data_IF_228985021841
#
_entry.id   IF_228985021841
#
_cell.length_a   1.000
_cell.length_b   1.000
_cell.length_c   1.000
_cell.angle_alpha   90.00
_cell.angle_beta   90.00
_cell.angle_gamma   90.00
#
_symmetry.space_group_name_H-M   'P 1'
#
loop_
_entity.id
_entity.type
_entity.pdbx_description
1 polymer ?
#
# COMPACT_ATOMS: atom_id res chain seq x y z
N UNK A 1 2.57 -34.63 -25.43
CA UNK A 1 3.33 -33.54 -25.92
C UNK A 1 2.54 -32.23 -25.15
N UNK A 2 2.78 -31.82 -23.48
CA UNK A 2 2.92 -30.65 -23.05
C UNK A 2 4.15 -30.31 -22.48
N UNK A 3 4.76 -29.62 -23.39
CA UNK A 3 6.12 -28.70 -22.66
C UNK A 3 5.51 -28.54 -21.03
N UNK A 4 6.97 -27.83 -20.36
CA UNK A 4 7.01 -28.04 -18.78
C UNK A 4 7.05 -26.90 -18.88
N UNK A 5 6.41 -26.26 -18.19
CA UNK A 5 5.96 -24.40 -17.94
C UNK A 5 6.89 -23.91 -16.39
N UNK A 6 8.24 -24.62 -16.19
CA UNK A 6 8.66 -24.96 -15.37
C UNK A 6 10.15 -24.20 -15.90
N UNK A 7 10.56 -23.01 -16.11
CA UNK A 7 11.84 -22.75 -15.93
C UNK A 7 12.00 -21.07 -16.81
N UNK A 8 11.57 -20.00 -16.58
CA UNK A 8 11.26 -18.63 -17.27
C UNK A 8 12.53 -18.30 -16.10
N UNK A 9 13.66 -17.63 -17.21
CA UNK A 9 14.67 -16.98 -16.32
C UNK A 9 14.32 -16.04 -15.38
N UNK A 10 14.46 -16.14 -13.76
CA UNK A 10 14.01 -15.51 -12.84
C UNK A 10 14.44 -13.92 -13.37
N UNK A 11 15.36 -13.33 -14.05
CA UNK A 11 15.95 -11.65 -14.30
C UNK A 11 14.70 -11.61 -15.41
N UNK A 12 13.96 -12.41 -16.25
CA UNK A 12 12.99 -12.17 -17.38
C UNK A 12 11.47 -11.64 -16.75
N UNK A 13 11.33 -12.76 -15.83
CA UNK A 13 10.30 -12.59 -14.66
C UNK A 13 10.33 -11.13 -14.03
N UNK A 14 11.03 -10.94 -13.55
CA UNK A 14 11.51 -9.77 -13.00
C UNK A 14 11.27 -8.51 -13.75
N UNK A 15 12.00 -8.50 -15.01
CA UNK A 15 11.71 -7.73 -16.17
C UNK A 15 10.37 -7.32 -16.59
N UNK A 16 9.51 -8.63 -16.50
CA UNK A 16 8.75 -8.65 -17.18
C UNK A 16 7.26 -8.04 -16.31
N UNK A 17 7.64 -8.23 -15.04
CA UNK A 17 7.05 -7.58 -13.84
C UNK A 17 6.87 -6.31 -12.84
N UNK A 18 7.88 -5.82 -13.32
CA UNK A 18 8.31 -4.22 -13.81
C UNK A 18 7.61 -3.24 -14.54
N UNK A 19 7.71 -3.82 -15.91
CA UNK A 19 7.24 -3.13 -16.93
C UNK A 19 5.35 -3.18 -17.18
N UNK A 20 4.63 -3.69 -16.65
CA UNK A 20 3.39 -3.42 -16.25
C UNK A 20 2.87 -3.02 -15.22
N UNK A 21 3.91 -2.68 -13.76
CA UNK A 21 3.71 -2.09 -12.63
C UNK A 21 3.27 -1.14 -12.89
N UNK A 22 2.13 -0.39 -12.14
CA UNK A 22 1.70 1.15 -12.26
C UNK A 22 2.34 2.04 -10.94
N UNK A 23 2.81 1.16 -10.07
CA UNK A 23 4.10 1.93 -9.09
C UNK A 23 5.68 1.78 -9.43
N UNK A 24 6.00 0.85 -10.39
CA UNK A 24 7.01 1.16 -11.06
C UNK A 24 7.01 2.68 -11.47
N UNK A 25 5.83 2.68 -12.54
CA UNK A 25 5.70 3.69 -13.62
C UNK A 25 4.54 4.88 -13.15
N UNK A 26 5.11 5.77 -12.13
CA UNK A 26 4.90 7.02 -11.62
C UNK A 26 4.14 8.18 -12.43
N UNK A 27 4.42 7.94 -14.07
CA UNK A 27 3.78 9.17 -14.86
C UNK A 27 2.41 10.10 -14.54
N UNK A 28 2.50 10.96 -14.45
CA UNK A 28 1.06 11.48 -14.35
C UNK A 28 0.39 11.48 -12.90
N UNK A 29 0.67 10.85 -11.74
CA UNK A 29 0.62 10.81 -10.61
C UNK A 29 1.22 11.39 -9.54
N UNK A 30 0.74 12.50 -8.99
CA UNK A 30 0.64 13.70 -8.20
C UNK A 30 1.36 12.82 -6.37
N UNK A 31 2.61 13.04 -6.63
CA UNK A 31 3.33 12.76 -4.99
C UNK A 31 3.19 13.96 -4.56
N UNK A 32 3.02 13.22 -3.16
CA UNK A 32 2.66 14.02 -2.14
C UNK A 32 3.96 14.12 -1.21
N UNK A 33 4.88 13.18 -1.09
CA UNK A 33 5.59 12.98 -0.65
C UNK A 33 6.90 12.00 -0.83
N UNK A 34 8.00 12.15 -1.15
CA UNK A 34 9.38 11.14 -1.28
C UNK A 34 10.49 11.09 -0.31
N UNK A 35 10.94 10.10 -0.69
CA UNK A 35 12.70 10.37 -0.01
C UNK A 35 13.64 9.48 -1.15
N UNK A 36 14.50 9.02 -0.51
CA UNK A 36 15.65 8.16 -1.55
C UNK A 36 14.80 7.11 -1.55
N UNK A 37 13.96 6.12 -1.15
CA UNK A 37 13.47 4.37 -1.45
C UNK A 37 12.80 4.90 -1.59
N UNK A 38 11.69 5.77 -1.08
CA UNK A 38 10.31 5.47 -1.29
C UNK A 38 9.47 6.68 -1.72
N UNK A 39 8.33 6.45 -2.57
CA UNK A 39 7.24 7.80 -2.18
C UNK A 39 5.71 7.67 -1.83
N UNK A 40 5.13 8.58 -1.59
CA UNK A 40 3.89 9.15 -0.91
C UNK A 40 2.67 9.52 -1.81
N UNK A 41 2.14 8.73 -2.56
CA UNK A 41 0.56 9.55 -2.93
C UNK A 41 -0.64 9.01 -2.84
N UNK A 42 -2.13 9.76 -3.40
CA UNK A 42 -3.30 9.69 -3.22
C UNK A 42 -3.84 8.12 -3.51
N UNK A 43 -4.30 7.51 -3.07
CA UNK A 43 -5.07 6.15 -3.53
C UNK A 43 -6.41 6.48 -5.04
N UNK A 44 -6.17 6.21 -6.26
CA UNK A 44 -6.90 6.27 -7.00
C UNK A 44 -8.17 5.97 -6.62
N UNK A 45 -8.45 5.02 -6.00
CA UNK A 45 -9.99 4.07 -5.44
C UNK A 45 -9.80 4.41 -3.77
N UNK A 46 -9.98 5.58 -3.39
CA UNK A 46 -9.87 5.81 -1.62
C UNK A 46 -11.02 5.52 -0.62
N UNK A 47 -10.43 4.34 -0.26
CA UNK A 47 -11.56 4.02 0.83
C UNK A 47 -12.17 5.38 1.69
N UNK A 48 -11.32 6.31 2.29
CA UNK A 48 -11.62 7.53 2.74
C UNK A 48 -11.39 8.88 2.01
N UNK A 49 -11.75 9.96 2.24
CA UNK A 49 -11.11 11.16 1.88
C UNK A 49 -9.45 11.50 2.45
N UNK A 50 -8.64 11.70 1.70
CA UNK A 50 -7.27 11.28 2.27
C UNK A 50 -6.02 9.89 2.08
N UNK A 51 -7.29 8.94 1.89
CA UNK A 51 -6.17 7.54 1.46
C UNK A 51 -5.80 7.81 0.86
N UNK A 52 -4.03 7.52 1.51
CA UNK A 52 -2.70 7.79 0.85
C UNK A 52 -2.14 6.13 0.51
N UNK A 53 -1.47 5.98 -0.34
CA UNK A 53 -0.54 4.79 -0.28
C UNK A 53 1.04 5.11 -0.33
N UNK A 54 1.77 4.44 0.27
CA UNK A 54 3.56 4.47 0.15
C UNK A 54 3.73 3.57 -0.51
N UNK A 55 4.66 3.26 -1.06
CA UNK A 55 5.68 2.34 -2.22
C UNK A 55 6.94 3.19 -2.25
N UNK A 56 7.51 1.59 -2.12
CA UNK A 56 9.08 1.75 -2.58
C UNK A 56 9.51 2.00 -3.97
N UNK A 57 10.80 2.37 -4.49
CA UNK A 57 10.95 2.42 -5.84
C UNK A 57 11.34 1.38 -6.28
N UNK A 58 12.12 0.68 -5.18
CA UNK A 58 12.28 -0.76 -5.93
C UNK A 58 11.11 -1.61 -5.90
N UNK A 59 11.02 -2.30 -6.65
CA UNK A 59 9.45 -3.50 -7.04
C UNK A 59 9.93 -4.79 -5.89
N UNK A 60 9.30 -4.75 -5.00
CA UNK A 60 9.02 -5.84 -4.33
C UNK A 60 7.44 -6.12 -3.91
N UNK A 61 7.38 -7.14 -3.64
CA UNK A 61 6.10 -8.08 -3.95
C UNK A 61 5.51 -7.69 -2.26
N UNK A 62 6.18 -8.40 -1.54
CA UNK A 62 5.77 -8.35 -0.04
C UNK A 62 6.73 -7.35 0.71
N UNK A 63 5.64 -6.90 1.81
CA UNK A 63 6.37 -5.94 3.08
C UNK A 63 8.07 -7.38 3.50
N UNK A 64 7.81 -8.11 3.75
CA UNK A 64 8.57 -9.68 4.87
C UNK A 64 10.01 -8.97 3.71
N UNK A 65 10.07 -8.43 2.33
CA UNK A 65 11.29 -8.80 0.98
C UNK A 65 11.84 -6.89 1.30
N UNK A 66 11.15 -6.23 2.24
CA UNK A 66 12.16 -5.20 2.26
C UNK A 66 12.91 -5.07 3.10
N UNK A 67 13.79 -4.07 2.82
CA UNK A 67 15.41 -4.17 3.69
C UNK A 67 14.98 -3.15 4.56
N UNK A 68 15.82 -3.03 5.34
CA UNK A 68 15.64 -2.22 6.77
C UNK A 68 15.80 -0.55 7.01
N UNK A 69 16.54 -0.66 5.71
CA UNK A 69 16.33 1.07 5.18
C UNK A 69 14.92 1.78 4.56
N UNK A 70 14.69 0.49 3.50
CA UNK A 70 13.05 0.95 2.89
C UNK A 70 12.21 0.90 4.09
N UNK A 71 12.20 -0.15 5.15
CA UNK A 71 11.17 0.11 6.15
C UNK A 71 11.51 1.22 6.73
N UNK A 72 12.33 2.32 7.06
CA UNK A 72 12.26 2.58 7.93
C UNK A 72 12.02 4.54 6.42
N UNK A 73 12.08 3.83 5.59
CA UNK A 73 12.29 5.04 4.78
C UNK A 73 10.58 5.43 4.55
N UNK A 74 9.71 4.36 4.13
CA UNK A 74 8.46 3.84 4.21
C UNK A 74 7.95 4.42 5.66
N UNK A 75 8.30 4.02 6.64
CA UNK A 75 7.81 5.00 8.07
C UNK A 75 7.91 6.21 8.60
N UNK A 76 9.33 6.85 8.03
CA UNK A 76 9.74 8.52 7.64
C UNK A 76 8.52 9.15 7.01
N UNK A 77 8.12 8.60 5.94
CA UNK A 77 7.00 8.63 5.21
C UNK A 77 5.45 8.61 5.89
N UNK A 78 4.87 7.59 6.40
CA UNK A 78 3.82 7.24 7.39
C UNK A 78 3.68 9.16 8.36
N UNK A 79 4.74 8.59 9.28
CA UNK A 79 5.01 10.24 10.37
C UNK A 79 4.34 11.17 9.18
N UNK A 80 5.15 11.70 7.94
CA UNK A 80 4.70 12.78 7.38
C UNK A 80 3.73 13.08 6.90
N UNK A 81 3.22 11.92 6.33
CA UNK A 81 1.79 12.18 5.59
C UNK A 81 0.74 12.17 6.57
N UNK A 82 0.63 11.82 7.87
CA UNK A 82 -0.44 11.90 8.71
C UNK A 82 -0.40 13.06 9.21
N UNK A 83 1.41 13.92 9.40
CA UNK A 83 0.71 15.41 9.72
C UNK A 83 0.35 16.32 8.93
N UNK A 84 0.54 15.96 7.61
CA UNK A 84 -0.31 16.77 6.17
C UNK A 84 -1.45 16.27 6.39
N UNK A 85 -1.89 15.26 6.42
CA UNK A 85 -3.67 14.49 6.67
C UNK A 85 -3.98 15.43 7.95
N UNK A 86 -3.67 15.31 8.91
CA UNK A 86 -3.69 16.13 10.15
C UNK A 86 -4.52 17.74 9.77
N UNK A 87 -3.88 18.22 9.56
CA UNK A 87 -3.88 19.68 8.77
C UNK A 87 -4.60 19.46 7.51
N UNK A 88 -4.92 19.22 6.95
CA UNK A 88 -5.75 19.51 5.45
C UNK A 88 -7.29 18.32 5.77
N UNK A 89 -7.34 17.23 6.37
CA UNK A 89 -8.74 16.91 6.69
C UNK A 89 -8.86 16.33 8.15
N UNK A 90 -7.89 16.88 8.77
CA UNK A 90 -8.78 16.36 10.15
C UNK A 90 -9.77 15.35 10.73
N UNK A 91 -8.77 14.52 10.50
CA UNK A 91 -9.80 12.92 10.58
C UNK A 91 -9.51 12.60 12.07
N UNK A 92 -10.41 12.04 12.69
CA UNK A 92 -10.21 10.93 13.95
C UNK A 92 -9.88 9.87 14.64
N UNK A 93 -8.76 9.59 13.49
CA UNK A 93 -8.39 8.40 13.50
C UNK A 93 -7.74 7.67 12.12
N UNK A 94 -6.59 6.64 12.52
CA UNK A 94 -6.40 6.14 11.40
C UNK A 94 -6.42 4.63 11.33
N UNK A 95 -6.44 4.02 9.92
CA UNK A 95 -6.27 2.42 9.69
C UNK A 95 -4.71 2.92 8.80
N UNK A 96 -3.80 1.86 9.29
CA UNK A 96 -2.54 1.98 8.59
C UNK A 96 -2.32 -0.13 8.38
N UNK A 97 -2.17 -0.29 7.41
CA UNK A 97 -2.03 -1.34 6.76
C UNK A 97 -1.47 -2.17 5.63
N UNK A 98 -1.04 -3.49 5.33
CA UNK A 98 -0.52 -3.46 4.23
C UNK A 98 -0.81 -5.04 3.73
N UNK A 99 -1.19 -5.21 2.40
CA UNK A 99 -1.89 -6.65 1.80
C UNK A 99 -0.92 -7.27 1.36
N UNK A 100 -0.32 -8.63 1.89
CA UNK A 100 0.32 -9.52 0.93
C UNK A 100 0.03 -10.74 0.60
N UNK A 101 0.30 -10.67 -0.61
CA UNK A 101 -0.32 -12.32 -1.35
C UNK A 101 -2.13 -11.93 -1.64
N UNK A 102 -2.50 -12.38 -2.39
CA UNK A 102 -3.63 -12.23 -3.23
C UNK A 102 -5.10 -12.36 -2.44
N UNK A 103 -4.74 -13.52 -1.63
CA UNK A 103 -5.77 -13.95 -0.54
C UNK A 103 -6.30 -12.78 1.03
N UNK A 104 -4.81 -11.73 0.88
CA UNK A 104 -5.02 -11.04 1.85
C UNK A 104 -5.85 -9.60 1.40
N UNK A 105 -5.82 -9.93 0.00
CA UNK A 105 -6.24 -8.51 -1.12
C UNK A 105 -5.76 -7.34 -2.24
N UNK A 106 -3.53 -8.38 -1.83
CA UNK A 106 -3.17 -7.35 -2.54
C UNK A 106 -3.46 -7.83 -4.33
N UNK A 107 -3.81 -6.92 -4.77
CA UNK A 107 -4.07 -6.69 -6.28
C UNK A 107 -2.96 -5.99 -6.87
N UNK A 108 -2.24 -4.87 -6.76
CA UNK A 108 -0.73 -4.63 -7.55
C UNK A 108 0.43 -5.52 -6.63
N UNK A 109 0.83 -6.07 -7.46
CA UNK A 109 2.05 -6.91 -6.94
C UNK A 109 3.19 -6.27 -6.58
N UNK A 110 3.07 -4.55 -6.14
CA UNK A 110 4.43 -4.19 -5.02
C UNK A 110 3.54 -3.72 -4.15
N UNK A 111 4.42 -3.67 -2.88
CA UNK A 111 4.14 -3.60 -1.68
C UNK A 111 4.12 -2.33 -1.81
N UNK A 112 2.93 -1.92 -1.11
CA UNK A 112 2.53 -0.62 -1.09
C UNK A 112 1.78 -0.20 1.05
N UNK A 113 1.93 0.72 1.78
CA UNK A 113 1.43 0.91 2.86
C UNK A 113 -0.03 1.61 2.41
N UNK A 114 -1.07 1.21 3.10
CA UNK A 114 -2.34 2.39 2.55
C UNK A 114 -1.95 3.04 4.60
N UNK A 115 -2.12 4.40 3.76
CA UNK A 115 -2.92 4.94 5.52
C UNK A 115 -4.21 5.84 4.96
N UNK A 116 -5.19 5.47 5.83
CA UNK A 116 -6.29 5.30 5.58
C UNK A 116 -7.23 6.30 7.14
N UNK A 117 -7.43 7.81 6.45
CA UNK A 117 -7.25 8.87 7.35
C UNK A 117 -9.35 8.22 7.97
N UNK A 118 -9.64 7.58 9.34
CA UNK A 118 -11.01 7.67 10.05
C UNK A 118 -11.56 8.83 10.72
N UNK A 119 -13.17 8.87 10.30
CA UNK A 119 -13.67 10.19 10.63
C UNK A 119 -15.30 9.48 11.14
N UNK A 120 -15.44 10.11 12.40
CA UNK A 120 -16.55 9.79 13.17
C UNK A 120 -17.90 9.59 12.36
N UNK A 121 -18.48 8.37 11.96
CA UNK A 121 -19.83 8.01 11.45
C UNK A 121 -19.49 7.75 10.51
N UNK A 122 -18.27 7.35 9.48
CA UNK A 122 -17.87 6.88 8.38
C UNK A 122 -18.03 5.35 8.77
N UNK A 123 -18.29 4.48 9.40
CA UNK A 123 -18.95 3.07 9.64
C UNK A 123 -19.92 3.03 10.51
N UNK A 124 -20.79 2.17 10.74
CA UNK A 124 -21.38 2.02 11.91
C UNK A 124 -21.13 1.24 12.87
N UNK A 125 -19.92 0.76 12.95
CA UNK A 125 -19.57 -0.02 13.82
C UNK A 125 -18.26 -0.51 13.56
N UNK A 126 -17.19 0.78 14.64
CA UNK A 126 -15.90 1.34 13.92
C UNK A 126 -14.54 0.75 15.25
N UNK A 127 -15.56 -0.36 16.21
CA UNK A 127 -14.84 -1.25 17.16
C UNK A 127 -14.07 -2.08 16.69
N UNK A 128 -14.53 -2.47 15.49
CA UNK A 128 -14.05 -4.02 14.57
C UNK A 128 -12.90 -3.67 13.88
N UNK A 129 -12.56 -2.23 13.05
CA UNK A 129 -11.35 -2.09 13.08
C UNK A 129 -10.68 -3.21 11.95
N UNK A 130 -9.37 -3.33 12.27
CA UNK A 130 -8.73 -4.39 11.24
C UNK A 130 -9.25 -5.76 10.95
N UNK A 131 -10.56 -6.15 11.72
CA UNK A 131 -11.46 -7.55 11.99
C UNK A 131 -11.92 -7.48 10.42
N UNK A 132 -12.42 -6.30 10.23
CA UNK A 132 -13.28 -6.13 8.60
C UNK A 132 -13.13 -6.76 7.35
N UNK A 133 -11.37 -6.94 7.74
CA UNK A 133 -10.96 -8.17 6.73
C UNK A 133 -12.04 -9.47 6.48
N UNK A 134 -12.53 -10.26 7.38
CA UNK A 134 -13.25 -11.13 7.33
C UNK A 134 -14.38 -10.69 8.12
N UNK A 135 -15.36 -10.39 7.57
CA UNK A 135 -16.38 -9.61 7.84
C UNK A 135 -17.44 -10.09 8.62
N UNK A 136 -17.88 -11.52 8.39
CA UNK A 136 -18.04 -12.22 9.55
C UNK A 136 -17.49 -11.98 10.98
N UNK A 137 -16.53 -11.88 11.21
CA UNK A 137 -15.54 -11.97 12.53
C UNK A 137 -15.33 -10.47 12.80
N UNK A 138 -16.05 -9.52 12.28
CA UNK A 138 -15.95 -7.93 12.80
C UNK A 138 -16.18 -7.77 14.21
N UNK A 139 -17.30 -8.25 14.67
CA UNK A 139 -17.75 -7.67 15.37
C UNK A 139 -17.73 -8.43 16.92
N UNK A 140 -17.46 -7.71 18.27
CA UNK A 140 -17.39 -8.62 19.10
C UNK A 140 -17.79 -7.86 20.47
#
# INVERSE_FOLDING_TARGET
MSETNEDKDPAAKAAEDTADCPFCHLEGRKILFKNSLACAFYDGFPVSPGHTLIVPFRHVQSFFALTMDERKAIDDLILKCRDFLDIKYHPDGYNIGVNINESAGQSVMHVHVHIIPRYKGDTPAPKGGVRGVIPAKQSY
#
